data_IF_414850867925
#
_entry.id   IF_414850867925
#
_cell.length_a   1.000
_cell.length_b   1.000
_cell.length_c   1.000
_cell.angle_alpha   90.00
_cell.angle_beta   90.00
_cell.angle_gamma   90.00
#
_symmetry.space_group_name_H-M   'P 1'
#
loop_
_entity.id
_entity.type
_entity.pdbx_description
1 polymer ?
#
# COMPACT_ATOMS: atom_id res chain seq x y z
N UNK A 1 -12.05 1.82 19.58
CA UNK A 1 -11.28 2.97 19.41
C UNK A 1 -11.98 3.23 18.07
N UNK A 2 -12.77 4.19 17.60
CA UNK A 2 -13.42 4.23 15.95
C UNK A 2 -11.89 4.42 15.63
N UNK A 3 -11.62 3.77 14.63
CA UNK A 3 -10.51 4.05 13.78
C UNK A 3 -10.50 5.15 12.82
N UNK A 4 -9.32 6.49 13.35
CA UNK A 4 -9.51 7.82 12.44
C UNK A 4 -9.39 7.20 11.19
N UNK A 5 -9.52 8.22 10.28
CA UNK A 5 -9.12 8.83 9.20
C UNK A 5 -8.03 9.22 9.06
N UNK A 6 -6.68 8.58 8.81
CA UNK A 6 -5.62 9.37 8.82
C UNK A 6 -5.00 9.27 7.37
N UNK A 7 -4.63 10.74 7.18
CA UNK A 7 -3.65 10.99 5.95
C UNK A 7 -2.54 10.74 6.42
N UNK A 8 -1.61 10.33 5.42
CA UNK A 8 -0.39 9.92 4.78
C UNK A 8 0.31 10.28 4.00
N UNK A 9 1.88 10.86 3.94
CA UNK A 9 2.42 10.99 3.23
C UNK A 9 4.00 10.87 3.38
N UNK A 10 4.56 9.44 2.46
CA UNK A 10 5.70 9.25 3.05
C UNK A 10 7.20 9.74 1.33
N UNK A 11 7.81 9.88 1.72
CA UNK A 11 9.26 10.23 0.91
C UNK A 11 10.29 8.97 0.88
N UNK A 12 10.29 8.04 -0.18
CA UNK A 12 10.78 7.05 -0.88
C UNK A 12 11.85 7.61 -1.63
N UNK A 13 13.22 7.37 -1.59
CA UNK A 13 14.47 7.43 -2.07
C UNK A 13 14.91 6.54 -3.45
N UNK A 14 14.89 6.81 -4.58
CA UNK A 14 15.10 5.94 -5.74
C UNK A 14 16.29 6.45 -6.20
N UNK A 15 17.13 5.90 -6.61
CA UNK A 15 18.23 5.56 -6.71
C UNK A 15 18.33 5.51 -8.94
N UNK A 16 18.82 6.05 -9.64
CA UNK A 16 19.45 5.63 -10.99
C UNK A 16 18.91 3.60 -11.07
N UNK A 17 19.59 3.08 -10.35
CA UNK A 17 19.07 1.69 -10.49
C UNK A 17 17.74 1.13 -10.02
N UNK A 18 17.64 1.78 -9.15
CA UNK A 18 15.91 1.91 -8.28
C UNK A 18 14.65 1.95 -9.18
N UNK A 19 15.65 2.80 -10.44
CA UNK A 19 14.67 4.03 -10.68
C UNK A 19 13.22 2.62 -11.58
N UNK A 20 13.99 1.73 -12.71
CA UNK A 20 12.96 0.96 -13.31
C UNK A 20 12.30 -0.11 -12.38
N UNK A 21 12.64 -0.08 -11.01
CA UNK A 21 11.59 -1.10 -10.30
C UNK A 21 10.63 -0.36 -10.00
N UNK A 22 11.06 1.09 -9.34
CA UNK A 22 9.46 1.77 -9.23
C UNK A 22 8.88 2.04 -10.30
N UNK A 23 9.47 2.26 -11.97
CA UNK A 23 8.86 2.67 -12.87
C UNK A 23 7.75 1.11 -13.17
N UNK A 24 8.18 0.29 -12.79
CA UNK A 24 7.47 -1.47 -13.03
C UNK A 24 6.39 -1.45 -12.70
N UNK A 25 6.43 -0.70 -10.80
CA UNK A 25 5.28 -1.12 -9.94
C UNK A 25 4.25 0.17 -10.50
N UNK A 26 4.69 1.37 -10.66
CA UNK A 26 3.82 2.51 -10.86
C UNK A 26 3.00 2.12 -11.76
N UNK A 27 3.70 1.56 -13.03
CA UNK A 27 3.01 1.64 -14.31
C UNK A 27 2.70 0.50 -14.59
N UNK A 28 2.12 -0.62 -13.49
CA UNK A 28 1.93 -1.99 -14.12
C UNK A 28 2.64 -2.39 -14.99
N UNK A 29 3.84 -2.71 -15.14
CA UNK A 29 4.58 -3.11 -16.30
C UNK A 29 5.29 -4.72 -16.18
N UNK A 30 4.67 -5.25 -14.61
CA UNK A 30 5.42 -6.01 -14.10
C UNK A 30 4.16 -7.44 -14.52
N UNK A 31 4.62 -8.53 -14.72
CA UNK A 31 3.85 -9.98 -15.32
C UNK A 31 3.40 -10.47 -14.08
N UNK A 32 3.85 -10.16 -12.71
CA UNK A 32 3.54 -10.77 -11.49
C UNK A 32 3.72 -9.50 -10.36
N UNK A 33 2.85 -9.50 -9.66
CA UNK A 33 3.17 -8.77 -7.94
C UNK A 33 3.28 -9.47 -6.82
N UNK A 34 4.26 -9.01 -5.74
CA UNK A 34 4.46 -9.43 -4.62
C UNK A 34 3.51 -9.05 -3.86
N UNK A 35 2.32 -7.87 -4.04
CA UNK A 35 1.40 -7.82 -3.48
C UNK A 35 -0.16 -8.77 -4.41
N UNK A 36 -0.24 -9.41 -3.13
CA UNK A 36 -1.29 -10.40 -4.04
C UNK A 36 -2.80 -9.76 -3.92
N UNK A 37 -3.02 -8.85 -3.32
CA UNK A 37 -4.07 -7.67 -3.35
C UNK A 37 -3.91 -6.80 -4.60
N UNK A 38 -3.40 -7.14 -5.57
CA UNK A 38 -3.26 -6.20 -7.31
C UNK A 38 -4.29 -7.02 -8.15
N UNK A 39 -5.22 -6.38 -8.49
CA UNK A 39 -6.76 -7.18 -9.49
C UNK A 39 -5.64 -6.45 -10.72
N UNK A 40 -5.14 -7.46 -11.24
CA UNK A 40 -4.72 -7.29 -12.70
C UNK A 40 -5.83 -6.97 -14.17
N UNK A 41 -7.30 -7.26 -13.43
CA UNK A 41 -8.41 -7.09 -14.30
C UNK A 41 -8.97 -5.05 -14.09
N UNK A 42 -8.53 -4.83 -12.72
CA UNK A 42 -8.75 -3.42 -12.78
C UNK A 42 -7.77 -2.64 -12.82
N UNK A 43 -6.37 -2.76 -13.64
CA UNK A 43 -5.47 -2.17 -13.66
C UNK A 43 -6.00 -1.08 -14.64
N UNK A 44 -6.53 -0.98 -15.44
CA UNK A 44 -7.29 -0.02 -16.18
C UNK A 44 -8.56 1.28 -15.82
N UNK A 45 -8.10 1.38 -14.37
CA UNK A 45 -9.13 2.00 -13.52
C UNK A 45 -7.96 2.90 -12.84
N UNK A 46 -6.84 2.68 -12.93
CA UNK A 46 -5.20 3.72 -12.92
C UNK A 46 -5.56 4.89 -13.35
N UNK A 47 -5.45 5.73 -12.24
CA UNK A 47 -5.42 7.16 -12.73
C UNK A 47 -4.20 7.89 -13.05
N UNK A 48 -3.65 8.53 -14.67
CA UNK A 48 -2.18 8.87 -14.66
C UNK A 48 -2.61 10.54 -14.35
N UNK A 49 -2.30 10.91 -13.46
CA UNK A 49 -1.78 12.49 -13.69
C UNK A 49 -0.84 13.55 -14.50
N UNK A 50 -0.14 12.33 -14.10
CA UNK A 50 0.89 12.67 -14.97
C UNK A 50 1.79 11.95 -15.74
N UNK A 51 2.21 11.63 -16.81
CA UNK A 51 3.22 10.76 -18.12
C UNK A 51 4.51 10.71 -18.15
N UNK A 52 5.44 10.00 -18.52
CA UNK A 52 6.78 10.03 -19.07
C UNK A 52 6.36 10.77 -20.20
N UNK A 53 5.33 10.55 -21.25
CA UNK A 53 5.12 11.02 -22.49
C UNK A 53 5.88 9.71 -23.59
N UNK A 54 5.74 8.08 -22.61
CA UNK A 54 6.49 7.21 -23.05
C UNK A 54 7.65 7.20 -22.82
N UNK A 55 8.63 7.68 -22.15
CA UNK A 55 9.92 7.44 -21.88
C UNK A 55 9.85 6.61 -20.80
N UNK A 56 10.79 6.44 -20.52
CA UNK A 56 11.35 5.72 -19.16
C UNK A 56 11.84 6.47 -18.09
N UNK A 57 11.85 6.10 -16.65
CA UNK A 57 12.09 7.42 -15.66
C UNK A 57 13.48 7.88 -15.94
N UNK A 58 14.11 7.24 -16.30
CA UNK A 58 15.69 7.40 -16.32
C UNK A 58 16.02 7.85 -17.89
N UNK A 59 15.24 7.86 -19.13
CA UNK A 59 15.16 8.74 -19.78
C UNK A 59 14.85 10.15 -20.05
N UNK A 60 13.45 9.88 -19.17
CA UNK A 60 12.98 11.30 -18.60
C UNK A 60 14.21 12.60 -17.78
N UNK A 61 15.04 11.55 -16.66
CA UNK A 61 15.64 12.28 -16.14
C UNK A 61 17.17 12.58 -16.76
N UNK A 62 17.50 12.19 -18.08
CA UNK A 62 18.42 12.50 -18.71
C UNK A 62 17.96 13.27 -19.79
N UNK A 63 16.97 13.27 -20.10
CA UNK A 63 16.35 14.56 -21.66
C UNK A 63 16.15 15.43 -20.42
N UNK A 64 16.00 15.73 -19.13
CA UNK A 64 16.29 17.30 -18.18
C UNK A 64 17.51 17.38 -17.94
N UNK A 65 18.51 17.16 -18.02
CA UNK A 65 20.02 17.02 -17.68
C UNK A 65 20.36 17.90 -19.28
N UNK A 66 19.65 16.78 -20.76
CA UNK A 66 20.51 17.52 -21.77
C UNK A 66 19.91 18.85 -22.37
N UNK A 67 18.51 18.90 -21.42
CA UNK A 67 17.95 20.40 -21.95
C UNK A 67 18.17 21.62 -20.92
N UNK A 68 19.27 21.36 -19.70
CA UNK A 68 19.66 22.01 -19.03
C UNK A 68 19.03 22.38 -17.80
N UNK A 69 18.08 21.99 -17.55
CA UNK A 69 16.92 22.23 -16.91
C UNK A 69 17.16 21.78 -14.75
N UNK A 70 18.41 20.61 -15.30
CA UNK A 70 18.46 20.40 -13.84
C UNK A 70 20.06 19.55 -14.32
N UNK A 71 20.84 19.92 -12.86
CA UNK A 71 22.13 19.54 -12.92
C UNK A 71 23.03 18.26 -11.70
N UNK A 72 23.58 17.48 -12.09
CA UNK A 72 23.46 16.50 -11.51
C UNK A 72 25.52 16.32 -10.32
N UNK A 73 25.78 18.17 -11.02
CA UNK A 73 26.71 18.39 -10.64
C UNK A 73 27.07 18.34 -9.40
N UNK A 74 28.49 17.59 -8.77
CA UNK A 74 29.03 16.58 -7.83
C UNK A 74 27.91 15.88 -6.67
N UNK A 75 27.00 15.37 -7.33
CA UNK A 75 26.47 13.89 -7.37
C UNK A 75 27.68 12.94 -6.88
N UNK A 76 27.57 12.36 -5.89
CA UNK A 76 28.44 10.74 -6.13
C UNK A 76 27.38 9.22 -6.56
N UNK A 77 28.43 8.51 -7.23
CA UNK A 77 27.57 7.57 -7.77
C UNK A 77 26.48 6.80 -6.88
N UNK A 78 25.73 6.25 -7.19
CA UNK A 78 24.59 5.71 -6.55
C UNK A 78 23.71 6.53 -5.49
N UNK A 79 23.89 8.22 -5.69
CA UNK A 79 22.97 9.20 -5.41
C UNK A 79 21.61 9.06 -5.70
N UNK A 80 20.58 9.20 -4.70
CA UNK A 80 19.47 8.86 -4.90
C UNK A 80 19.19 10.63 -5.76
N UNK A 81 18.62 9.95 -7.07
CA UNK A 81 17.96 10.91 -8.23
C UNK A 81 16.73 11.36 -8.28
N UNK A 82 15.49 10.39 -8.07
CA UNK A 82 14.20 10.51 -7.73
C UNK A 82 13.59 10.65 -6.00
N UNK A 83 13.02 11.20 -5.57
CA UNK A 83 12.04 11.19 -4.82
C UNK A 83 10.81 10.26 -4.66
N UNK A 84 9.73 9.52 -4.74
CA UNK A 84 8.61 9.04 -4.73
C UNK A 84 7.79 9.79 -3.35
N UNK A 85 6.96 10.10 -3.62
CA UNK A 85 5.79 10.16 -3.04
C UNK A 85 5.08 9.44 -3.00
N UNK A 86 4.75 8.73 -1.64
CA UNK A 86 3.25 8.04 -1.61
C UNK A 86 2.14 9.02 -0.67
N UNK A 87 0.66 9.18 -1.50
CA UNK A 87 -0.20 9.34 -0.47
C UNK A 87 -0.84 8.73 -0.32
N UNK A 88 -1.63 8.85 1.10
CA UNK A 88 -2.54 7.76 1.04
C UNK A 88 -3.64 7.71 2.58
N UNK A 89 -4.81 7.32 2.34
CA UNK A 89 -5.62 7.80 3.15
C UNK A 89 -6.66 5.87 3.30
N UNK A 90 -7.16 6.02 4.74
CA UNK A 90 -8.21 4.86 4.86
C UNK A 90 -9.06 4.56 3.61
N UNK A 91 -8.98 3.55 3.35
CA UNK A 91 -10.20 2.79 1.82
C UNK A 91 -11.51 3.22 2.56
N UNK A 92 -12.14 3.60 3.93
CA UNK A 92 -13.31 3.62 4.56
C UNK A 92 -13.34 5.26 4.32
N UNK A 93 -12.56 5.67 4.12
CA UNK A 93 -12.76 7.76 4.24
C UNK A 93 -13.57 7.72 2.48
N UNK A 94 -13.05 7.24 1.85
CA UNK A 94 -13.59 7.03 0.29
C UNK A 94 -14.79 6.51 -0.10
N UNK A 95 -14.78 5.14 0.55
CA UNK A 95 -15.96 4.43 0.28
C UNK A 95 -17.40 5.34 0.98
N UNK A 96 -17.17 5.98 2.14
CA UNK A 96 -18.35 7.31 2.87
C UNK A 96 -18.36 8.40 1.88
N UNK A 97 -17.40 8.74 1.22
CA UNK A 97 -17.11 9.74 0.53
C UNK A 97 -17.64 10.02 -1.44
N UNK A 98 -18.30 8.76 -1.63
CA UNK A 98 -18.42 8.61 -2.92
C UNK A 98 -17.38 7.37 -3.30
N UNK A 99 -16.55 6.98 -2.51
CA UNK A 99 -16.04 5.98 -3.89
C UNK A 99 -14.70 6.20 -4.77
N UNK A 100 -14.93 5.56 -5.81
CA UNK A 100 -13.98 5.85 -6.71
C UNK A 100 -13.29 6.84 -7.49
N UNK A 101 -14.73 8.16 -7.47
CA UNK A 101 -15.00 9.24 -7.95
C UNK A 101 -14.48 10.26 -7.09
N UNK A 102 -14.48 10.47 -6.14
CA UNK A 102 -13.80 11.19 -4.59
C UNK A 102 -12.44 10.77 -4.69
N UNK A 103 -12.22 9.61 -4.82
CA UNK A 103 -10.57 9.23 -4.64
C UNK A 103 -9.52 10.13 -5.77
N UNK A 104 -10.74 10.04 -6.69
CA UNK A 104 -10.19 10.28 -8.07
C UNK A 104 -9.92 11.79 -7.72
N UNK A 105 -10.52 12.74 -7.66
CA UNK A 105 -10.69 14.31 -7.01
C UNK A 105 -9.53 14.53 -6.35
N UNK A 106 -9.77 14.04 -4.97
CA UNK A 106 -8.95 14.24 -3.72
C UNK A 106 -7.48 13.76 -4.10
N UNK A 107 -6.98 12.78 -5.23
CA UNK A 107 -5.68 12.29 -5.67
C UNK A 107 -5.20 13.06 -6.46
N UNK A 108 -6.15 14.08 -7.27
CA UNK A 108 -6.07 14.93 -8.48
C UNK A 108 -5.09 16.07 -7.62
N UNK A 109 -5.83 16.61 -6.76
CA UNK A 109 -5.36 17.64 -5.93
C UNK A 109 -3.99 17.33 -4.89
N UNK A 110 -4.13 15.93 -4.46
CA UNK A 110 -2.80 15.97 -4.04
C UNK A 110 -1.60 15.67 -4.68
N UNK A 111 -2.37 15.41 -6.14
CA UNK A 111 -1.22 15.67 -7.32
C UNK A 111 -0.38 17.24 -7.37
N UNK A 112 -1.69 18.24 -7.27
CA UNK A 112 -0.81 19.58 -6.90
C UNK A 112 -0.40 19.79 -6.14
N UNK A 113 -0.65 19.13 -4.85
CA UNK A 113 0.29 19.47 -3.83
C UNK A 113 1.85 18.60 -4.28
N UNK A 114 1.93 17.75 -4.64
CA UNK A 114 2.73 17.32 -4.93
C UNK A 114 3.59 18.39 -6.13
N UNK A 115 3.32 19.21 -6.88
CA UNK A 115 3.40 20.16 -8.00
C UNK A 115 4.01 21.03 -6.84
N UNK A 116 3.23 21.73 -5.85
CA UNK A 116 3.68 22.70 -5.20
C UNK A 116 5.27 22.64 -4.57
N UNK A 117 5.32 21.25 -4.04
CA UNK A 117 6.45 20.92 -3.37
C UNK A 117 7.58 20.66 -4.21
N UNK A 118 7.61 19.81 -5.29
CA UNK A 118 8.63 19.65 -6.52
C UNK A 118 9.02 20.56 -7.58
N UNK A 119 7.70 21.46 -8.40
CA UNK A 119 7.72 21.95 -9.41
C UNK A 119 7.04 21.21 -10.20
N UNK A 120 6.17 21.32 -11.24
CA UNK A 120 5.71 20.36 -12.33
C UNK A 120 6.25 20.15 -13.15
N UNK A 121 7.40 20.52 -13.84
CA UNK A 121 8.86 20.49 -14.73
C UNK A 121 9.58 19.26 -13.94
N UNK A 122 9.50 19.03 -12.67
CA UNK A 122 10.26 18.03 -11.70
C UNK A 122 9.75 16.54 -11.34
N UNK A 123 8.09 16.50 -11.92
CA UNK A 123 7.24 15.46 -11.49
C UNK A 123 7.57 14.48 -12.82
N UNK A 124 7.87 13.52 -12.68
CA UNK A 124 7.94 12.49 -13.88
C UNK A 124 6.94 11.74 -13.66
N UNK A 125 6.13 11.05 -13.24
CA UNK A 125 5.26 10.54 -12.87
C UNK A 125 4.15 10.95 -12.28
N UNK A 126 2.83 10.39 -12.19
CA UNK A 126 1.86 10.30 -10.95
C UNK A 126 0.78 9.59 -11.25
N UNK A 127 0.86 8.61 -10.45
CA UNK A 127 -0.29 7.41 -10.66
C UNK A 127 -1.46 7.28 -9.45
N UNK A 128 -2.67 7.79 -9.35
CA UNK A 128 -3.17 6.59 -8.32
C UNK A 128 -3.74 5.33 -8.89
N UNK A 129 -3.26 4.58 -8.02
CA UNK A 129 -3.73 3.10 -8.27
C UNK A 129 -4.80 3.10 -7.37
N UNK A 130 -5.81 2.32 -8.45
CA UNK A 130 -7.35 2.19 -8.02
C UNK A 130 -7.27 0.48 -8.12
N UNK A 131 -6.33 -0.52 -8.36
CA UNK A 131 -6.55 -2.52 -8.63
C UNK A 131 -5.86 -2.96 -7.68
N UNK A 132 -5.62 -2.19 -6.68
CA UNK A 132 -5.73 -2.75 -5.25
C UNK A 132 -6.92 -3.20 -4.07
N UNK A 133 -7.00 -4.62 -4.09
CA UNK A 133 -8.40 -4.97 -3.28
C UNK A 133 -7.96 -4.67 -2.11
N UNK A 134 -9.12 -4.14 -1.17
CA UNK A 134 -9.16 -4.09 0.08
C UNK A 134 -9.63 -5.40 0.67
N UNK A 135 -9.04 -6.43 1.39
CA UNK A 135 -10.18 -8.07 1.44
C UNK A 135 -10.64 -7.73 2.78
N UNK A 136 -10.01 -7.02 3.55
CA UNK A 136 -10.80 -7.02 5.34
C UNK A 136 -12.53 -5.93 4.94
N UNK A 137 -12.24 -4.64 4.23
CA UNK A 137 -13.13 -4.01 3.92
C UNK A 137 -14.11 -4.60 3.24
N UNK A 138 -13.73 -5.24 2.40
CA UNK A 138 -14.37 -6.17 1.10
C UNK A 138 -15.57 -6.69 1.86
N UNK A 139 -14.85 -7.71 2.61
CA UNK A 139 -15.73 -8.95 3.51
C UNK A 139 -16.66 -8.44 4.34
N UNK A 140 -16.55 -6.76 4.77
CA UNK A 140 -17.34 -6.00 5.78
C UNK A 140 -18.30 -5.56 5.34
N UNK A 141 -18.31 -5.41 3.78
CA UNK A 141 -19.34 -4.18 2.82
C UNK A 141 -19.89 -5.04 2.27
N UNK A 142 -19.56 -6.48 2.01
CA UNK A 142 -19.95 -7.80 1.11
C UNK A 142 -19.99 -7.11 -0.41
N UNK A 143 -18.92 -6.17 -0.83
CA UNK A 143 -19.08 -6.47 -1.82
C UNK A 143 -17.24 -6.03 -1.91
N UNK A 144 -16.56 -6.18 -3.84
CA UNK A 144 -15.54 -5.38 -3.56
C UNK A 144 -15.37 -4.31 -3.02
N UNK A 145 -14.63 -3.87 -2.60
CA UNK A 145 -13.36 -2.92 -2.26
C UNK A 145 -12.11 -2.44 -2.50
N UNK A 146 -11.74 -1.29 -2.95
CA UNK A 146 -10.23 -1.58 -3.11
C UNK A 146 -9.55 0.32 -3.05
N UNK A 147 -8.64 0.12 -2.34
CA UNK A 147 -7.43 0.54 -1.72
C UNK A 147 -6.86 2.00 -2.49
N UNK A 148 -7.11 2.66 -2.80
CA UNK A 148 -6.69 4.35 -3.39
C UNK A 148 -5.33 4.99 -2.91
N UNK A 149 -4.06 4.96 -3.53
CA UNK A 149 -3.36 5.67 -2.91
C UNK A 149 -2.78 6.15 -4.43
N UNK A 150 -1.99 7.33 -4.24
CA UNK A 150 -1.37 8.09 -5.08
C UNK A 150 0.42 8.22 -4.90
N UNK A 151 0.79 7.62 -6.14
CA UNK A 151 2.52 7.67 -6.29
C UNK A 151 2.76 9.06 -7.41
N UNK A 152 3.72 9.35 -6.50
CA UNK A 152 4.24 10.57 -7.39
C UNK A 152 5.60 10.49 -7.64
N UNK A 153 6.31 10.01 -8.55
CA UNK A 153 7.72 10.54 -8.83
C UNK A 153 8.49 11.77 -9.38
N UNK A 154 9.38 12.01 -8.47
CA UNK A 154 9.52 13.35 -8.77
C UNK A 154 11.17 13.17 -8.61
N UNK A 155 12.22 14.53 -9.24
CA UNK A 155 13.32 14.82 -9.34
C UNK A 155 13.17 15.87 -7.99
N UNK A 156 13.99 15.74 -6.75
CA UNK A 156 14.15 16.18 -5.63
C UNK A 156 15.57 17.51 -6.32
N UNK A 157 15.43 18.69 -7.01
CA UNK A 157 15.49 19.41 -6.91
C UNK A 157 15.87 21.00 -5.92
N UNK A 158 17.17 21.66 -5.93
CA UNK A 158 17.51 22.86 -5.04
C UNK A 158 18.29 23.80 -6.11
N UNK A 159 18.32 25.04 -5.92
CA UNK A 159 18.50 25.99 -6.36
C UNK A 159 19.95 26.67 -5.87
N UNK A 160 21.00 26.25 -6.82
CA UNK A 160 22.66 26.25 -6.16
C UNK A 160 23.08 27.53 -7.00
N UNK A 161 23.49 28.55 -6.10
CA UNK A 161 24.72 29.78 -6.40
C UNK A 161 26.02 28.91 -7.05
N UNK A 162 26.57 28.77 -8.18
CA UNK A 162 27.69 28.78 -8.56
C UNK A 162 28.37 29.85 -8.46
N UNK A 163 29.56 29.93 -7.51
CA UNK A 163 30.51 31.37 -7.19
C UNK A 163 31.82 31.22 -8.48
N UNK A 164 32.23 32.77 -8.71
CA UNK A 164 33.45 32.23 -9.28
C UNK A 164 34.36 32.05 -8.81
N UNK A 165 35.23 31.17 -9.09
CA UNK A 165 36.56 30.95 -8.46
C UNK A 165 37.45 32.28 -7.59
N UNK A 166 37.61 31.88 -6.39
CA UNK A 166 39.01 32.74 -5.85
C UNK A 166 40.26 33.02 -6.56
N UNK A 167 40.21 32.00 -7.92
CA UNK A 167 41.26 32.06 -8.52
C UNK A 167 41.11 32.29 -10.18
N UNK A 168 39.79 33.34 -10.50
CA UNK A 168 39.29 33.94 -11.64
C UNK A 168 40.69 35.16 -11.66
N UNK A 169 40.88 34.56 -13.20
CA UNK A 169 41.89 36.13 -13.13
C UNK A 169 41.24 37.73 -13.04
N UNK A 170 40.05 37.54 -13.82
CA UNK A 170 39.33 39.08 -13.16
C UNK A 170 39.33 38.77 -11.64
N UNK A 171 39.87 39.79 -11.07
CA UNK A 171 39.65 40.06 -9.07
C UNK A 171 38.20 40.59 -9.51
N UNK A 172 37.46 41.13 -9.93
CA UNK A 172 36.39 41.91 -9.71
C UNK A 172 35.20 40.73 -9.77
N UNK A 173 35.00 39.48 -10.40
CA UNK A 173 33.68 38.39 -10.52
C UNK A 173 34.64 37.26 -8.94
N UNK A 174 35.41 37.53 -8.62
CA UNK A 174 35.89 36.53 -7.64
C UNK A 174 34.79 36.83 -6.21
N UNK A 175 34.28 35.30 -6.38
CA UNK A 175 33.00 35.43 -5.04
C UNK A 175 31.76 36.14 -5.30
N UNK A 176 31.39 36.65 -6.78
CA UNK A 176 30.57 36.78 -7.23
C UNK A 176 29.50 35.31 -8.00
N UNK A 177 28.46 35.52 -8.21
CA UNK A 177 27.59 34.44 -8.87
C UNK A 177 27.67 34.26 -10.12
N UNK A 178 28.48 33.21 -10.72
CA UNK A 178 28.56 32.67 -12.11
C UNK A 178 27.41 32.54 -12.43
N UNK A 179 26.73 31.27 -12.08
CA UNK A 179 25.09 30.51 -12.58
C UNK A 179 24.78 30.28 -11.47
N UNK A 180 23.37 29.91 -11.70
CA UNK A 180 22.47 29.40 -10.54
C UNK A 180 22.34 28.20 -11.54
N UNK A 181 22.43 27.24 -10.65
CA UNK A 181 21.81 25.60 -11.21
C UNK A 181 20.63 25.03 -10.73
N UNK A 182 19.35 24.40 -10.89
CA UNK A 182 18.92 23.62 -9.78
C UNK A 182 19.52 22.47 -10.18
N UNK A 183 20.33 22.27 -9.00
CA UNK A 183 21.15 21.24 -8.65
C UNK A 183 20.06 19.88 -8.17
N UNK A 184 20.14 18.45 -8.38
CA UNK A 184 19.08 17.40 -7.80
C UNK A 184 20.04 17.13 -6.45
N UNK A 185 19.74 17.02 -5.74
CA UNK A 185 19.76 16.59 -4.10
C UNK A 185 18.78 16.60 -3.33
N UNK A 186 18.55 15.30 -2.64
CA UNK A 186 17.76 14.86 -1.59
C UNK A 186 17.81 15.29 -0.55
N UNK A 187 19.56 14.91 -0.18
CA UNK A 187 19.90 15.53 1.20
C UNK A 187 19.25 17.18 1.41
N UNK A 188 19.57 18.05 0.48
CA UNK A 188 19.37 19.86 0.43
C UNK A 188 18.00 19.85 1.00
N UNK A 189 17.10 18.92 -0.68
CA UNK A 189 15.63 19.12 -0.49
C UNK A 189 14.98 19.08 0.59
N UNK A 190 15.32 18.14 1.39
CA UNK A 190 14.92 17.50 2.87
C UNK A 190 15.17 17.81 4.30
N UNK A 191 15.91 18.96 3.63
CA UNK A 191 17.37 19.30 5.21
C UNK A 191 15.87 19.92 5.82
N UNK A 192 16.52 19.43 7.69
CA UNK A 192 15.04 19.83 8.92
C UNK A 192 15.71 21.48 9.21
N UNK A 193 14.52 22.47 8.71
CA UNK A 193 14.59 23.47 8.71
C UNK A 193 13.72 24.34 9.55
N UNK A 194 12.75 23.59 9.94
CA UNK A 194 11.45 24.26 10.81
C UNK A 194 12.50 23.71 12.67
N UNK A 195 12.16 24.89 13.00
CA UNK A 195 12.26 25.22 14.39
C UNK A 195 11.41 24.10 15.72
N UNK A 196 12.23 22.98 16.28
CA UNK A 196 11.56 22.29 16.85
C UNK A 196 11.03 22.92 18.29
N UNK A 197 9.71 23.71 18.56
CA UNK A 197 9.51 24.60 19.88
C UNK A 197 8.94 23.73 20.94
N UNK A 198 8.82 24.18 22.42
CA UNK A 198 8.58 23.51 23.58
C UNK A 198 7.33 23.82 23.41
N UNK A 199 6.40 24.00 24.84
CA UNK A 199 5.10 23.77 25.28
C UNK A 199 5.28 25.64 25.22
N UNK A 200 6.40 26.80 25.54
CA UNK A 200 6.40 27.31 25.71
C UNK A 200 6.59 28.46 24.25
N UNK A 201 6.95 27.31 23.42
CA UNK A 201 6.90 28.07 21.62
C UNK A 201 8.67 29.10 21.88
N UNK A 202 9.46 27.69 22.63
CA UNK A 202 10.92 28.53 22.84
C UNK A 202 11.49 27.14 21.78
N UNK A 203 12.66 27.57 21.11
CA UNK A 203 13.56 26.58 20.88
C UNK A 203 14.60 25.42 21.08
N UNK A 204 13.41 24.56 21.20
CA UNK A 204 14.27 23.19 21.66
C UNK A 204 15.59 23.28 21.31
N UNK A 205 16.70 23.09 22.77
CA UNK A 205 18.13 23.15 22.66
C UNK A 205 18.69 21.15 22.87
N UNK A 206 19.24 20.96 21.99
CA UNK A 206 19.51 20.11 22.75
C UNK A 206 20.62 19.87 23.46
N UNK A 207 21.41 18.38 24.27
CA UNK A 207 21.93 18.47 25.11
C UNK A 207 23.29 18.68 24.94
N UNK A 208 23.45 18.87 23.33
CA UNK A 208 24.94 20.06 22.78
C UNK A 208 24.83 21.24 22.83
N UNK A 209 23.93 22.27 22.96
CA UNK A 209 23.60 23.32 22.85
C UNK A 209 23.16 23.90 21.76
N UNK A 210 22.85 22.53 20.75
CA UNK A 210 22.76 22.78 19.17
C UNK A 210 20.81 23.03 19.03
N UNK A 211 20.45 23.85 18.42
CA UNK A 211 19.23 24.20 18.12
C UNK A 211 18.73 22.61 17.19
N UNK A 212 17.28 22.12 17.69
CA UNK A 212 17.01 21.07 17.64
C UNK A 212 15.98 21.53 16.27
N UNK A 213 15.68 21.17 15.53
CA UNK A 213 14.50 21.19 14.01
C UNK A 213 14.00 19.57 13.90
N UNK A 214 12.28 20.21 13.75
CA UNK A 214 11.38 19.50 13.23
C UNK A 214 12.14 18.42 12.09
N UNK A 215 11.68 17.27 11.91
CA UNK A 215 11.64 16.66 11.02
C UNK A 215 11.08 16.84 9.65
N UNK A 216 11.73 17.06 8.68
CA UNK A 216 11.13 17.44 7.25
C UNK A 216 10.10 16.83 6.94
N UNK A 217 10.16 15.44 6.83
CA UNK A 217 8.76 14.80 7.13
C UNK A 217 7.41 15.22 7.56
N UNK A 218 7.88 15.01 8.90
CA UNK A 218 6.55 15.07 10.03
C UNK A 218 6.12 17.15 9.21
N UNK A 219 6.84 17.71 8.56
CA UNK A 219 6.43 19.09 8.60
C UNK A 219 5.62 19.00 7.08
N UNK A 220 5.92 17.81 6.27
CA UNK A 220 5.51 17.44 4.75
C UNK A 220 3.76 16.92 4.92
N UNK A 221 3.71 16.21 6.36
CA UNK A 221 2.43 15.63 7.01
C UNK A 221 1.25 16.75 6.61
N UNK A 222 1.76 18.46 8.03
CA UNK A 222 1.71 19.62 8.01
C UNK A 222 0.91 19.75 6.59
N UNK A 223 1.58 19.77 5.98
CA UNK A 223 1.39 20.60 4.72
C UNK A 223 0.52 20.10 3.30
N UNK A 224 0.54 18.52 3.92
CA UNK A 224 -0.51 17.81 2.66
C UNK A 224 -1.84 18.10 3.52
N UNK A 225 -1.69 17.78 4.92
CA UNK A 225 -3.01 17.73 5.50
C UNK A 225 -3.89 19.91 5.17
N UNK A 226 -3.00 20.50 5.65
CA UNK A 226 -3.15 22.19 5.23
C UNK A 226 -4.06 22.01 4.46
N UNK A 227 -3.27 22.19 2.92
CA UNK A 227 -3.04 21.84 1.71
C UNK A 227 -4.47 21.26 1.53
N UNK A 228 -5.06 20.05 1.46
CA UNK A 228 -6.24 19.22 1.56
C UNK A 228 -7.71 20.00 2.33
N UNK A 229 -7.11 20.06 3.45
CA UNK A 229 -8.08 20.74 3.81
C UNK A 229 -8.69 22.12 3.90
N UNK A 230 -7.71 23.06 3.09
CA UNK A 230 -8.22 24.09 2.74
C UNK A 230 -8.89 23.99 0.75
N UNK A 231 -8.48 23.25 0.38
CA UNK A 231 -9.05 22.51 -0.54
C UNK A 231 -10.42 22.22 -0.92
N UNK A 232 -10.79 22.08 0.70
CA UNK A 232 -12.37 21.45 0.93
C UNK A 232 -12.31 19.79 1.22
N UNK A 233 -11.93 19.51 1.55
CA UNK A 233 -11.35 18.25 1.51
C UNK A 233 -11.13 17.91 3.23
N UNK A 234 -12.53 17.05 3.68
CA UNK A 234 -12.69 16.76 5.42
C UNK A 234 -12.60 15.80 5.80
N UNK A 235 -13.11 15.01 6.68
CA UNK A 235 -13.50 13.99 7.28
C UNK A 235 -12.17 13.10 7.65
N UNK A 236 -11.05 13.52 7.32
CA UNK A 236 -9.72 13.15 7.63
C UNK A 236 -9.00 13.27 8.36
N UNK A 237 -8.38 12.89 9.03
CA UNK A 237 -7.03 13.46 10.37
C UNK A 237 -5.59 13.23 9.70
N UNK A 238 -4.86 14.85 9.98
CA UNK A 238 -3.48 14.57 10.11
C UNK A 238 -2.68 13.21 10.87
N UNK A 239 -1.95 12.00 10.37
CA UNK A 239 -1.06 11.16 11.12
C UNK A 239 -0.88 11.37 12.24
N UNK A 240 -0.67 11.02 13.43
CA UNK A 240 0.17 11.22 15.11
C UNK A 240 1.10 12.29 15.03
N UNK A 241 1.46 12.87 15.51
CA UNK A 241 3.00 13.93 15.62
C UNK A 241 3.43 12.91 16.80
N UNK A 242 4.90 12.57 15.83
CA UNK A 242 5.66 12.54 16.98
C UNK A 242 6.00 10.84 17.14
N UNK A 243 5.21 10.24 16.08
CA UNK A 243 4.92 8.46 15.88
C UNK A 243 6.58 8.55 15.72
N UNK A 244 6.84 7.49 16.36
CA UNK A 244 7.75 6.84 16.13
C UNK A 244 7.95 4.86 15.21
N UNK A 245 6.28 5.28 15.21
CA UNK A 245 6.60 3.98 14.21
C UNK A 245 6.83 3.77 13.25
N UNK A 246 7.81 2.79 12.77
CA UNK A 246 8.36 2.34 11.95
C UNK A 246 7.17 1.94 10.68
N UNK A 247 7.42 1.92 9.43
CA UNK A 247 6.59 1.42 8.33
C UNK A 247 7.17 -0.29 8.64
N UNK A 248 5.87 -1.08 9.10
CA UNK A 248 5.96 -2.60 9.21
C UNK A 248 6.15 -2.80 7.01
N UNK A 249 7.30 -3.66 7.01
CA UNK A 249 7.26 -4.19 5.56
C UNK A 249 5.89 -4.45 5.25
N UNK A 250 5.45 -4.74 3.88
CA UNK A 250 4.55 -4.66 3.46
C UNK A 250 3.96 -6.10 3.66
N UNK A 251 4.68 -7.23 4.21
CA UNK A 251 4.45 -8.89 4.52
C UNK A 251 3.98 -8.71 6.03
N UNK A 252 5.08 -7.86 6.60
CA UNK A 252 4.93 -8.40 8.14
C UNK A 252 3.21 -7.11 8.38
N UNK A 253 2.92 -6.19 7.55
CA UNK A 253 1.73 -5.36 7.37
C UNK A 253 0.90 -6.51 7.08
N UNK A 254 1.06 -6.97 6.30
CA UNK A 254 -0.12 -8.03 5.70
C UNK A 254 -0.41 -9.84 7.04
N UNK A 255 0.94 -9.74 7.43
CA UNK A 255 0.63 -10.82 8.47
C UNK A 255 0.03 -10.38 9.85
N UNK A 256 0.34 -9.04 10.18
CA UNK A 256 -0.33 -8.80 11.44
C UNK A 256 -2.20 -8.50 10.80
N UNK A 257 -2.44 -7.56 9.58
CA UNK A 257 -3.55 -7.70 9.08
C UNK A 257 -4.37 -9.18 9.16
N UNK A 258 -4.04 -10.24 8.65
CA UNK A 258 -4.32 -11.40 9.07
C UNK A 258 -4.86 -12.40 10.22
N UNK A 259 -3.77 -11.38 10.93
CA UNK A 259 -3.74 -12.25 12.45
C UNK A 259 -5.19 -11.36 13.06
N UNK A 260 -5.71 -9.83 12.58
CA UNK A 260 -6.43 -9.51 13.42
C UNK A 260 -8.06 -10.23 12.77
N UNK A 261 -7.50 -10.30 11.73
CA UNK A 261 -8.58 -10.95 10.41
C UNK A 261 -9.49 -12.52 11.45
N UNK A 262 -8.18 -13.18 11.39
CA UNK A 262 -8.67 -14.66 12.28
C UNK A 262 -8.96 -14.23 14.08
N UNK A 263 -8.39 -13.39 14.13
CA UNK A 263 -9.32 -12.88 15.58
C UNK A 263 -11.14 -12.43 15.56
N UNK A 264 -10.93 -11.99 14.91
CA UNK A 264 -12.53 -10.92 14.35
C UNK A 264 -13.92 -12.36 14.11
N UNK A 265 -13.12 -13.39 13.12
CA UNK A 265 -13.42 -14.25 12.36
C UNK A 265 -13.77 -15.39 13.69
N UNK A 266 -13.12 -15.38 14.71
CA UNK A 266 -13.32 -16.74 15.56
C UNK A 266 -14.45 -15.75 16.68
N UNK A 267 -14.06 -14.52 17.17
CA UNK A 267 -15.21 -14.12 17.88
C UNK A 267 -16.76 -14.22 17.21
N UNK A 268 -16.69 -14.36 15.68
CA UNK A 268 -18.12 -14.58 15.16
C UNK A 268 -18.49 -16.24 15.17
N UNK A 269 -17.43 -16.82 15.07
CA UNK A 269 -18.18 -18.26 15.34
C UNK A 269 -18.41 -18.28 16.88
N UNK A 270 -18.02 -17.80 17.62
CA UNK A 270 -18.17 -17.87 19.13
C UNK A 270 -19.66 -17.27 19.32
N UNK A 271 -19.71 -16.07 18.70
CA UNK A 271 -21.28 -15.34 19.01
C UNK A 271 -22.07 -16.22 18.24
N UNK A 272 -21.88 -16.90 16.87
CA UNK A 272 -22.98 -17.55 16.09
C UNK A 272 -23.02 -19.39 17.30
N UNK A 273 -22.43 -19.66 18.12
CA UNK A 273 -22.22 -20.95 18.47
C UNK A 273 -22.84 -20.13 19.29
N UNK A 274 -23.07 -19.70 20.28
CA UNK A 274 -24.11 -18.99 21.54
C UNK A 274 -25.08 -18.64 21.32
N UNK A 275 -25.65 -18.31 19.84
CA UNK A 275 -26.94 -18.60 19.57
C UNK A 275 -27.20 -19.91 19.18
N UNK A 276 -26.72 -20.50 18.82
CA UNK A 276 -27.27 -21.95 18.41
C UNK A 276 -26.96 -22.89 19.34
N UNK A 277 -26.72 -22.61 20.84
CA UNK A 277 -26.68 -23.39 22.08
C UNK A 277 -28.37 -23.19 22.36
N UNK A 278 -28.84 -22.16 22.78
CA UNK A 278 -30.22 -22.61 23.29
C UNK A 278 -31.66 -22.75 22.06
N UNK A 279 -30.76 -22.98 20.85
CA UNK A 279 -31.75 -24.04 20.08
C UNK A 279 -31.75 -25.27 20.55
N UNK A 280 -31.00 -26.17 21.33
CA UNK A 280 -30.75 -27.15 21.85
C UNK A 280 -31.58 -27.31 22.85
N UNK A 281 -31.85 -26.18 23.78
CA UNK A 281 -32.73 -26.89 24.91
C UNK A 281 -34.28 -27.31 24.68
N UNK A 282 -34.82 -26.88 23.70
CA UNK A 282 -36.01 -27.40 22.97
C UNK A 282 -36.23 -28.70 23.17
N UNK A 283 -35.51 -29.73 23.35
CA UNK A 283 -35.71 -30.82 23.88
C UNK A 283 -36.85 -31.12 25.06
N UNK A 284 -37.09 -30.02 26.13
CA UNK A 284 -37.65 -30.35 27.21
C UNK A 284 -39.35 -29.97 26.84
N UNK A 285 -39.60 -29.60 25.93
CA UNK A 285 -40.85 -29.39 25.03
C UNK A 285 -41.34 -30.13 24.50
N UNK A 286 -40.91 -31.37 24.09
CA UNK A 286 -41.24 -32.59 23.66
C UNK A 286 -42.32 -33.37 24.43
N UNK A 287 -41.79 -33.85 25.38
CA UNK A 287 -42.51 -34.82 26.45
C UNK A 287 -43.90 -33.99 26.74
N UNK A 288 -43.97 -32.75 27.41
CA UNK A 288 -44.94 -31.80 27.34
C UNK A 288 -46.35 -31.59 26.24
N UNK A 289 -45.37 -31.31 25.17
CA UNK A 289 -46.43 -31.54 23.96
C UNK A 289 -47.05 -33.09 23.74
N UNK A 290 -46.45 -34.44 23.44
CA UNK A 290 -46.93 -35.35 23.76
C UNK A 290 -47.71 -35.79 24.82
N UNK A 291 -47.97 -34.95 25.53
CA UNK A 291 -48.61 -35.28 27.16
C UNK A 291 -50.12 -34.38 26.40
N UNK A 292 -50.42 -33.49 25.35
CA UNK A 292 -51.75 -32.82 25.07
C UNK A 292 -52.77 -33.46 24.47
N UNK A 293 -53.25 -33.77 24.94
CA UNK A 293 -54.63 -34.78 24.01
C UNK A 293 -54.97 -35.79 24.72
N UNK A 294 -56.25 -36.29 25.23
CA UNK A 294 -56.70 -37.61 25.57
C UNK A 294 -57.34 -38.61 24.80
N UNK A 295 -56.80 -39.89 24.59
CA UNK A 295 -57.25 -40.86 23.68
C UNK A 295 -58.77 -41.02 24.19
N UNK A 296 -60.04 -40.84 23.01
CA UNK A 296 -61.69 -41.45 23.38
C UNK A 296 -61.57 -43.14 23.10
N UNK A 297 -62.54 -42.74 23.48
CA UNK A 297 -63.25 -44.62 23.29
C UNK A 297 -62.79 -45.00 21.65
N UNK A 298 -63.23 -43.95 21.21
CA UNK A 298 -63.21 -44.44 19.33
C UNK A 298 -61.68 -44.44 19.05
N UNK A 299 -60.64 -44.06 19.66
CA UNK A 299 -59.04 -44.06 19.43
C UNK A 299 -58.64 -43.01 18.64
N UNK A 300 -59.70 -42.09 18.84
CA UNK A 300 -59.09 -40.87 18.10
C UNK A 300 -58.41 -39.68 19.55
N UNK A 301 -57.46 -38.98 19.15
CA UNK A 301 -57.04 -38.00 20.43
C UNK A 301 -57.78 -36.87 19.96
N UNK A 302 -58.28 -36.41 21.46
CA UNK A 302 -59.39 -35.16 21.36
C UNK A 302 -58.34 -34.33 22.17
N UNK A 303 -58.25 -32.92 21.70
CA UNK A 303 -57.41 -31.72 22.03
C UNK A 303 -58.20 -30.76 22.62
N UNK A 304 -58.00 -30.32 23.82
CA UNK A 304 -58.96 -28.65 23.84
C UNK A 304 -58.78 -27.78 23.20
N UNK A 305 -59.62 -26.60 22.51
CA UNK A 305 -59.48 -25.72 22.01
C UNK A 305 -57.85 -25.03 22.21
N UNK A 306 -57.76 -24.63 23.61
CA UNK A 306 -56.55 -24.08 23.69
C UNK A 306 -55.42 -24.82 23.58
N UNK A 307 -55.28 -26.17 24.24
CA UNK A 307 -54.10 -26.69 23.54
C UNK A 307 -54.05 -27.03 21.99
N UNK A 308 -55.22 -27.15 21.33
CA UNK A 308 -55.02 -26.91 19.55
C UNK A 308 -54.23 -25.56 19.54
N UNK A 309 -54.68 -24.30 20.35
CA UNK A 309 -54.19 -22.59 20.01
C UNK A 309 -52.50 -23.01 20.49
N UNK A 310 -52.33 -23.63 21.22
CA UNK A 310 -50.99 -23.49 22.07
C UNK A 310 -50.23 -24.47 20.69
N UNK A 311 -50.27 -26.18 20.73
CA UNK A 311 -49.68 -26.64 19.74
C UNK A 311 -49.64 -26.02 18.11
N UNK A 312 -50.70 -25.28 17.69
CA UNK A 312 -50.43 -24.55 16.50
C UNK A 312 -49.16 -23.21 16.35
N UNK A 313 -49.34 -22.32 17.61
CA UNK A 313 -48.29 -21.88 17.85
C UNK A 313 -46.97 -22.30 17.85
N UNK A 314 -46.92 -23.39 18.50
CA UNK A 314 -45.63 -23.91 18.70
C UNK A 314 -44.64 -24.67 17.41
N UNK A 315 -46.39 -24.98 16.94
CA UNK A 315 -45.67 -25.54 15.58
C UNK A 315 -45.07 -24.39 14.66
N UNK A 316 -45.95 -23.41 14.45
CA UNK A 316 -45.49 -22.21 13.41
C UNK A 316 -44.22 -22.06 14.15
N UNK A 317 -43.93 -21.33 15.52
CA UNK A 317 -42.75 -21.38 15.80
C UNK A 317 -41.81 -22.21 16.02
N UNK A 318 -41.81 -23.70 15.74
CA UNK A 318 -40.82 -24.81 15.20
C UNK A 318 -40.25 -24.30 13.79
N UNK A 319 -41.20 -24.10 13.10
CA UNK A 319 -40.62 -24.07 11.55
C UNK A 319 -39.83 -22.79 11.69
N UNK A 320 -40.07 -21.82 12.07
CA UNK A 320 -39.60 -20.44 11.88
C UNK A 320 -37.94 -20.89 12.48
N UNK A 321 -37.93 -21.45 13.69
CA UNK A 321 -36.60 -21.87 14.44
C UNK A 321 -35.51 -22.77 13.62
N UNK A 322 -36.65 -23.65 12.92
CA UNK A 322 -35.82 -24.65 12.19
C UNK A 322 -35.00 -23.80 10.79
N UNK A 323 -35.86 -23.09 9.84
CA UNK A 323 -34.95 -22.46 9.40
C UNK A 323 -34.12 -21.34 10.26
N UNK A 324 -34.18 -20.95 11.02
CA UNK A 324 -33.30 -20.09 11.62
C UNK A 324 -31.59 -20.67 12.05
N UNK A 325 -32.17 -21.89 12.52
CA UNK A 325 -31.08 -22.66 12.76
C UNK A 325 -30.68 -23.44 11.60
N UNK A 326 -31.00 -23.60 10.13
CA UNK A 326 -30.50 -23.94 9.04
C UNK A 326 -29.62 -22.93 8.99
N UNK A 327 -30.41 -21.76 8.67
CA UNK A 327 -29.53 -20.35 8.34
C UNK A 327 -28.03 -19.61 9.19
N UNK A 328 -28.19 -20.52 10.37
CA UNK A 328 -26.89 -20.36 11.32
C UNK A 328 -25.90 -21.22 11.16
N UNK A 329 -26.24 -22.42 10.71
CA UNK A 329 -25.80 -23.65 10.64
C UNK A 329 -24.83 -23.56 9.43
N UNK A 330 -25.17 -22.74 8.41
CA UNK A 330 -24.43 -22.39 7.06
C UNK A 330 -23.09 -21.07 6.99
N UNK A 331 -24.26 -20.30 8.11
CA UNK A 331 -22.94 -19.39 8.28
C UNK A 331 -21.65 -19.63 9.11
N UNK A 332 -22.08 -20.53 10.39
CA UNK A 332 -20.66 -21.06 11.28
C UNK A 332 -20.29 -22.06 10.31
N UNK A 333 -20.75 -22.90 9.27
CA UNK A 333 -19.80 -23.88 8.48
C UNK A 333 -19.06 -22.63 7.55
N UNK A 334 -19.35 -21.73 6.75
CA UNK A 334 -18.98 -21.06 5.89
C UNK A 334 -17.86 -19.89 6.78
N UNK A 335 -18.03 -19.30 8.14
CA UNK A 335 -16.89 -18.64 9.25
C UNK A 335 -15.65 -19.86 9.38
N UNK A 336 -15.95 -20.88 9.81
CA UNK A 336 -14.97 -22.06 9.77
C UNK A 336 -14.22 -22.48 8.62
N UNK A 337 -14.88 -22.35 7.31
CA UNK A 337 -13.83 -22.76 6.08
C UNK A 337 -13.09 -21.52 5.77
N UNK A 338 -13.43 -19.93 5.99
CA UNK A 338 -12.81 -18.67 5.85
C UNK A 338 -11.55 -19.03 7.06
N UNK A 339 -12.16 -18.92 8.30
CA UNK A 339 -10.95 -19.42 9.74
C UNK A 339 -9.85 -20.22 9.21
N UNK A 340 -10.22 -21.84 8.45
CA UNK A 340 -9.30 -22.63 8.09
C UNK A 340 -8.19 -22.10 6.94
N UNK A 341 -8.93 -21.29 5.91
CA UNK A 341 -7.95 -21.20 5.13
C UNK A 341 -7.17 -20.10 4.74
N UNK A 342 -7.81 -19.11 5.85
CA UNK A 342 -7.15 -18.15 6.24
C UNK A 342 -5.50 -18.73 7.26
N UNK A 343 -6.51 -19.21 8.52
CA UNK A 343 -5.04 -19.92 9.28
C UNK A 343 -4.22 -20.30 8.79
N UNK A 344 -4.21 -21.15 7.57
CA UNK A 344 -3.53 -22.08 6.78
C UNK A 344 -2.41 -21.06 5.63
N UNK A 345 -3.10 -19.67 5.41
CA UNK A 345 -2.51 -19.07 4.88
C UNK A 345 -1.61 -18.31 5.51
N UNK A 346 -1.83 -17.57 6.71
CA UNK A 346 -0.80 -17.76 7.91
C UNK A 346 0.21 -18.19 7.95
N UNK A 347 -0.28 -19.40 8.68
CA UNK A 347 1.24 -20.36 9.09
C UNK A 347 1.67 -20.53 7.33
N UNK A 348 1.55 -20.53 6.52
CA UNK A 348 2.68 -21.02 5.44
C UNK A 348 3.22 -19.72 5.23
N UNK A 349 2.69 -18.34 5.41
CA UNK A 349 3.55 -17.28 5.46
C UNK A 349 4.73 -17.08 6.61
N UNK A 350 4.18 -17.38 7.81
CA UNK A 350 5.08 -17.12 8.64
C UNK A 350 5.88 -18.35 8.77
N UNK A 351 6.09 -19.29 8.35
CA UNK A 351 7.25 -20.37 8.26
C UNK A 351 7.96 -20.17 6.93
N UNK A 352 7.52 -19.44 6.10
CA UNK A 352 8.51 -18.25 4.82
C UNK A 352 9.19 -17.13 5.34
N UNK A 353 8.96 -16.63 6.16
CA UNK A 353 9.33 -15.62 6.75
C UNK A 353 10.49 -16.32 7.94
N UNK A 354 10.25 -17.17 8.66
CA UNK A 354 10.98 -17.89 9.83
C UNK A 354 12.17 -18.24 8.81
N UNK A 355 12.03 -18.79 7.84
CA UNK A 355 13.19 -19.47 6.82
C UNK A 355 14.06 -18.75 6.77
N UNK A 356 13.28 -17.45 5.86
CA UNK A 356 13.95 -16.02 5.06
C UNK A 356 14.74 -15.37 6.77
N UNK A 357 14.13 -15.43 7.49
CA UNK A 357 14.58 -14.92 9.05
C UNK A 357 15.81 -15.63 9.04
N UNK A 358 16.12 -16.52 9.40
CA UNK A 358 16.82 -18.02 9.49
C UNK A 358 18.48 -17.54 8.65
N UNK A 359 17.72 -17.73 7.54
CA UNK A 359 18.92 -17.45 6.16
C UNK A 359 19.57 -16.00 6.29
N UNK A 360 18.58 -14.96 6.92
CA UNK A 360 19.53 -13.65 6.89
C UNK A 360 20.17 -13.25 8.09
N UNK A 361 20.09 -14.26 9.19
CA UNK A 361 20.62 -14.26 10.49
C UNK A 361 22.03 -13.95 10.64
N UNK A 362 22.83 -14.87 10.23
CA UNK A 362 24.11 -14.64 10.00
C UNK A 362 24.84 -13.22 9.21
N UNK A 363 23.96 -12.83 8.17
CA UNK A 363 24.00 -11.39 7.94
C UNK A 363 23.73 -10.28 8.31
N UNK A 364 22.53 -10.17 9.45
CA UNK A 364 22.53 -9.45 10.53
C UNK A 364 23.38 -9.41 11.51
N UNK A 365 24.05 -10.73 12.15
CA UNK A 365 24.88 -10.39 12.85
C UNK A 365 26.37 -10.01 12.20
N UNK A 366 26.77 -9.76 11.19
CA UNK A 366 27.75 -9.78 10.71
C UNK A 366 27.50 -8.36 10.44
N UNK A 367 26.29 -7.39 9.91
CA UNK A 367 25.96 -6.21 9.84
C UNK A 367 26.48 -5.43 11.18
N UNK A 368 25.94 -6.05 12.68
CA UNK A 368 26.07 -5.65 13.99
C UNK A 368 27.76 -5.63 14.36
N UNK A 369 28.53 -6.73 13.69
CA UNK A 369 30.34 -6.49 14.59
C UNK A 369 30.79 -6.14 12.98
N UNK A 370 30.69 -6.22 11.98
CA UNK A 370 31.22 -5.43 11.09
C UNK A 370 30.67 -4.51 9.83
N UNK A 371 30.56 -3.55 9.96
CA UNK A 371 29.71 -2.61 9.32
C UNK A 371 30.13 -2.13 8.18
N UNK A 372 31.83 -2.08 8.01
CA UNK A 372 32.73 -1.62 6.94
C UNK A 372 32.67 -3.22 5.69
N UNK A 373 32.79 -4.15 6.65
CA UNK A 373 32.70 -5.21 5.41
C UNK A 373 31.50 -5.45 5.11
N UNK A 374 30.50 -5.37 5.15
CA UNK A 374 28.71 -5.19 4.95
C UNK A 374 28.66 -4.35 3.82
N UNK A 375 29.37 -2.90 3.81
CA UNK A 375 29.05 -2.31 2.80
C UNK A 375 29.78 -2.50 1.37
N UNK A 376 30.88 -3.06 1.66
CA UNK A 376 31.64 -3.85 0.45
C UNK A 376 31.52 -5.12 0.09
N UNK A 377 30.89 -6.03 0.97
CA UNK A 377 29.56 -7.09 0.51
C UNK A 377 28.71 -7.08 0.30
N UNK A 378 27.57 -5.76 0.05
CA UNK A 378 26.14 -4.86 -0.32
C UNK A 378 26.38 -4.64 -1.73
N UNK A 379 28.03 -3.79 -2.05
CA UNK A 379 28.31 -3.31 -3.45
C UNK A 379 28.78 -4.86 -4.69
N UNK A 380 29.30 -5.64 -3.75
CA UNK A 380 29.53 -6.79 -4.31
C UNK A 380 28.20 -7.62 -5.11
N UNK A 381 27.40 -7.90 -3.76
CA UNK A 381 26.08 -8.46 -4.18
C UNK A 381 25.20 -7.21 -5.48
N UNK A 382 25.21 -6.52 -5.22
CA UNK A 382 24.82 -5.29 -6.28
C UNK A 382 25.53 -5.78 -7.46
N UNK A 383 26.95 -5.92 -7.91
CA UNK A 383 27.41 -5.98 -8.66
C UNK A 383 26.94 -7.40 -9.52
N UNK A 384 26.96 -8.54 -8.43
CA UNK A 384 26.70 -9.32 -8.82
C UNK A 384 24.75 -9.78 -9.31
N UNK A 385 24.09 -8.79 -8.90
CA UNK A 385 23.09 -9.06 -9.51
C UNK A 385 22.55 -7.87 -11.36
N UNK A 386 23.42 -6.61 -11.00
CA UNK A 386 23.82 -6.13 -12.31
C UNK A 386 24.56 -6.85 -13.26
N UNK A 387 25.37 -7.81 -13.17
CA UNK A 387 25.44 -8.80 -14.11
C UNK A 387 24.82 -9.90 -14.13
N UNK A 388 23.61 -10.27 -13.58
CA UNK A 388 22.58 -11.52 -13.77
C UNK A 388 21.46 -10.41 -14.54
N UNK A 389 21.34 -9.31 -14.45
CA UNK A 389 20.13 -8.34 -15.34
C UNK A 389 20.93 -8.62 -16.52
N UNK A 390 21.91 -7.42 -16.60
CA UNK A 390 22.44 -7.56 -18.16
C UNK A 390 22.59 -8.99 -18.91
N UNK A 391 22.61 -10.28 -18.36
CA UNK A 391 23.04 -11.48 -19.17
C UNK A 391 20.88 -11.39 -19.42
N UNK A 392 20.50 -11.16 -18.53
CA UNK A 392 19.09 -12.00 -19.01
C UNK A 392 18.37 -10.86 -19.64
N UNK A 393 19.05 -9.67 -20.06
CA UNK A 393 18.67 -8.62 -20.76
C UNK A 393 18.60 -9.50 -22.11
N UNK A 394 20.27 -9.07 -22.19
CA UNK A 394 20.87 -10.05 -23.47
C UNK A 394 19.93 -11.09 -24.03
N UNK A 395 19.85 -12.28 -23.05
CA UNK A 395 19.41 -13.29 -23.37
C UNK A 395 17.89 -13.05 -23.68
N UNK A 396 17.08 -11.60 -23.22
CA UNK A 396 15.77 -11.59 -24.26
C UNK A 396 15.93 -11.04 -25.49
N UNK A 397 17.20 -10.10 -25.73
CA UNK A 397 17.33 -9.47 -26.76
C UNK A 397 17.74 -10.47 -27.90
N UNK A 398 18.31 -11.51 -27.33
CA UNK A 398 18.96 -12.67 -28.64
C UNK A 398 17.49 -13.64 -28.40
N UNK A 399 16.48 -13.52 -27.87
CA UNK A 399 15.01 -13.94 -28.55
C UNK A 399 14.40 -13.20 -29.14
N UNK A 400 14.55 -12.33 -28.89
CA UNK A 400 13.54 -11.54 -29.58
C UNK A 400 14.00 -10.70 -30.93
N UNK A 401 15.95 -11.02 -31.50
CA UNK A 401 15.88 -11.44 -32.44
C UNK A 401 16.08 -12.22 -33.50
N UNK A 402 16.22 -13.77 -32.54
CA UNK A 402 15.45 -15.19 -33.08
C UNK A 402 13.41 -14.94 -33.68
N UNK A 403 12.86 -14.73 -32.77
CA UNK A 403 11.66 -14.10 -33.34
C UNK A 403 11.49 -13.54 -34.11
N UNK A 404 12.21 -12.31 -34.45
CA UNK A 404 12.21 -11.61 -35.88
C UNK A 404 12.60 -12.31 -37.00
N UNK A 405 13.89 -12.88 -36.70
CA UNK A 405 14.29 -14.14 -37.73
C UNK A 405 13.67 -15.18 -38.59
N UNK A 406 12.92 -15.79 -37.81
CA UNK A 406 11.84 -16.97 -37.65
C UNK A 406 10.45 -15.93 -38.47
N UNK A 407 10.05 -14.87 -38.01
CA UNK A 407 8.79 -14.02 -38.76
C UNK A 407 9.14 -13.88 -40.18
N UNK A 408 10.45 -12.96 -39.96
CA UNK A 408 11.14 -13.15 -41.94
C UNK A 408 11.08 -14.42 -42.78
N UNK A 409 11.73 -15.49 -42.16
CA UNK A 409 11.75 -16.62 -42.77
C UNK A 409 10.33 -17.18 -42.86
N UNK A 410 8.75 -16.79 -42.09
CA UNK A 410 7.66 -17.32 -42.68
C UNK A 410 6.90 -16.48 -43.52
N UNK A 411 7.47 -15.07 -43.54
CA UNK A 411 7.14 -13.78 -44.70
C UNK A 411 7.47 -14.36 -45.75
N UNK A 412 8.62 -14.75 -46.03
CA UNK A 412 9.32 -14.92 -47.38
C UNK A 412 9.09 -15.94 -48.14
N UNK A 413 8.22 -17.37 -47.16
CA UNK A 413 8.11 -18.50 -47.72
C UNK A 413 6.34 -18.18 -48.17
N UNK A 414 5.72 -17.53 -47.54
CA UNK A 414 4.32 -17.26 -48.41
C UNK A 414 4.54 -16.28 -49.75
N UNK A 415 5.65 -15.92 -49.86
CA UNK A 415 5.37 -14.80 -51.00
C UNK A 415 5.97 -15.73 -52.40
N UNK A 416 6.30 -17.09 -52.01
CA UNK A 416 6.85 -18.25 -53.24
C UNK A 416 5.64 -19.05 -53.69
N UNK A 417 4.32 -18.97 -52.93
CA UNK A 417 3.22 -19.74 -53.17
C UNK A 417 1.95 -18.52 -53.69
N UNK A 418 2.41 -17.49 -54.55
CA UNK A 418 1.07 -16.66 -54.79
C UNK A 418 1.69 -16.55 -56.64
#
# INVERSE_FOLDING_TARGET
MAEGNWSVVRVEKISAEGAQKAERHNERKNESYANLNVDTEQIARNVHFKDTGGLTYNEYFQRLIDEGKISTRGQKAGATIFNELVIDVNTRYFEEHGGYEYAKQFYEEAYRFGCEIYGEDNIVSAVMHADEINKAVSEELGKPVYHYHLHIVAIPTVQKEILWSKRCKDEALRGTVKEVINQVSHSKKWKNTVALLDENGQQVISKYGKPMFRKSYSVLQDKLFAHMTEAGFTGFERGVLGSTAENLSSLDYQIQKDKERLAHIQERIEAEQVRYEPAHEVRKTMAEIEGMGQKTITGKIAVSKDDYQQLTALAKEGITSRSEIQNLKSSVSYYQRQYFNASSAVERLQERYDRLKEKCQPFLQALEHFPKLVEVFVEKVKELFSIKEAQERKEREDRAAARKEQSKHRRGRNDWER
#
